data_IF_282026366540
#
_entry.id   IF_282026366540
#
_cell.length_a   1.000
_cell.length_b   1.000
_cell.length_c   1.000
_cell.angle_alpha   90.00
_cell.angle_beta   90.00
_cell.angle_gamma   90.00
#
_symmetry.space_group_name_H-M   'P 1'
#
loop_
_entity.id
_entity.type
_entity.pdbx_description
1 polymer ?
#
# COMPACT_ATOMS: atom_id res chain seq x y z
N UNK A 1 -13.00 32.46 -44.59
CA UNK A 1 -11.92 30.92 -45.20
C UNK A 1 -11.04 30.98 -43.95
N UNK A 2 -11.14 30.21 -43.24
CA UNK A 2 -9.77 29.30 -42.67
C UNK A 2 -9.12 30.19 -41.13
N UNK A 3 -8.48 29.44 -40.43
CA UNK A 3 -9.39 28.30 -39.25
C UNK A 3 -8.02 29.03 -38.00
N UNK A 4 -8.65 28.87 -37.61
CA UNK A 4 -7.89 29.19 -35.81
C UNK A 4 -7.14 27.70 -35.25
N UNK A 5 -6.33 27.22 -35.56
CA UNK A 5 -5.61 26.00 -35.15
C UNK A 5 -4.02 26.17 -34.58
N UNK A 6 -4.15 25.90 -33.42
CA UNK A 6 -3.13 25.47 -32.94
C UNK A 6 -2.58 24.99 -31.48
N UNK A 7 -3.28 23.92 -31.65
CA UNK A 7 -3.67 23.08 -30.26
C UNK A 7 -2.73 22.85 -29.66
N UNK A 8 -2.82 23.32 -28.54
CA UNK A 8 -2.17 23.18 -27.29
C UNK A 8 -1.10 21.68 -26.75
N UNK A 9 -0.19 21.48 -26.70
CA UNK A 9 0.31 20.46 -26.19
C UNK A 9 1.06 20.27 -25.54
N UNK A 10 1.24 21.14 -24.14
CA UNK A 10 1.84 20.92 -23.22
C UNK A 10 1.52 19.62 -22.09
N UNK A 11 2.41 18.48 -22.45
CA UNK A 11 1.80 17.42 -21.41
C UNK A 11 2.65 17.00 -20.69
N UNK A 12 3.01 18.00 -19.66
CA UNK A 12 4.08 18.07 -18.35
C UNK A 12 2.82 16.49 -17.48
N UNK A 13 2.76 15.26 -17.92
CA UNK A 13 2.65 14.15 -17.21
C UNK A 13 3.46 14.15 -16.22
N UNK A 14 2.99 14.99 -15.11
CA UNK A 14 3.69 14.90 -13.44
C UNK A 14 2.81 13.94 -12.71
N UNK A 15 2.65 12.45 -12.69
CA UNK A 15 1.46 11.94 -12.23
C UNK A 15 2.36 11.74 -10.95
N UNK A 16 2.32 12.75 -10.32
CA UNK A 16 2.47 12.53 -8.76
C UNK A 16 1.66 11.43 -7.90
N UNK A 17 2.00 10.04 -7.74
CA UNK A 17 1.18 9.31 -6.90
C UNK A 17 1.25 10.05 -5.70
N UNK A 18 0.02 10.63 -4.82
CA UNK A 18 -0.31 11.14 -3.84
C UNK A 18 0.43 9.04 -3.08
N UNK A 19 1.38 9.37 -2.25
CA UNK A 19 1.47 7.96 -1.32
C UNK A 19 0.68 8.93 -0.18
N UNK A 20 -0.55 8.49 0.50
CA UNK A 20 -0.62 8.98 1.64
C UNK A 20 -0.53 7.86 2.59
N UNK A 21 0.40 8.42 3.40
CA UNK A 21 1.09 8.40 4.76
C UNK A 21 -0.37 6.80 5.15
N UNK A 22 0.54 5.99 5.99
CA UNK A 22 -0.26 4.80 6.62
C UNK A 22 -0.27 5.66 7.61
N UNK A 23 -1.62 5.96 8.16
CA UNK A 23 -1.97 6.64 9.47
C UNK A 23 -2.47 5.11 10.08
N UNK A 24 -1.24 4.73 11.30
CA UNK A 24 -1.88 4.18 12.34
C UNK A 24 -2.93 4.99 13.21
N UNK A 25 -4.08 4.51 13.13
CA UNK A 25 -5.11 5.46 14.44
C UNK A 25 -4.56 5.25 15.95
N UNK A 26 -5.12 6.27 16.59
CA UNK A 26 -4.61 6.15 17.90
C UNK A 26 -5.57 4.73 18.85
N UNK A 27 -6.26 4.09 17.92
CA UNK A 27 -6.90 2.85 18.03
C UNK A 27 -6.05 2.02 18.10
N UNK A 28 -5.29 1.53 17.21
CA UNK A 28 -4.54 0.45 16.88
C UNK A 28 -5.11 0.10 14.95
N UNK A 29 -5.84 0.61 14.61
CA UNK A 29 -6.74 0.36 13.38
C UNK A 29 -5.76 0.73 12.18
N UNK A 30 -5.17 -0.05 11.37
CA UNK A 30 -4.42 0.25 9.85
C UNK A 30 -5.54 0.53 9.19
N UNK A 31 -5.63 1.79 8.98
CA UNK A 31 -6.97 2.50 8.09
C UNK A 31 -6.01 2.96 6.46
N UNK A 32 -5.12 1.93 5.99
CA UNK A 32 -4.66 2.28 4.28
C UNK A 32 -4.29 0.17 4.28
N UNK A 33 -4.81 -0.50 4.50
CA UNK A 33 -4.18 -1.94 3.63
C UNK A 33 -4.63 -1.87 2.78
N UNK A 34 -4.02 -2.34 1.86
CA UNK A 34 -3.83 -1.90 0.59
C UNK A 34 -4.63 -3.39 -0.20
N UNK A 35 -5.91 -3.69 -1.13
CA UNK A 35 -6.28 -4.88 -1.70
C UNK A 35 -5.56 -5.72 -2.07
N UNK A 36 -4.66 -5.78 -2.21
CA UNK A 36 -3.63 -6.61 -2.60
C UNK A 36 -3.19 -7.92 -1.19
N UNK A 37 -3.32 -6.59 -0.15
CA UNK A 37 -2.67 -7.19 1.72
C UNK A 37 -3.39 -8.06 2.19
N UNK A 38 -4.92 -7.38 1.62
CA UNK A 38 -5.73 -8.04 2.45
C UNK A 38 -6.78 -9.33 1.47
N UNK A 39 -6.04 -9.51 0.14
CA UNK A 39 -6.13 -10.79 -0.38
C UNK A 39 -4.87 -11.66 -0.45
N UNK A 40 -3.64 -11.18 0.09
CA UNK A 40 -2.67 -12.27 0.21
C UNK A 40 -2.75 -12.88 2.01
N UNK A 41 -4.20 -12.09 2.47
CA UNK A 41 -3.95 -12.20 3.74
C UNK A 41 -4.21 -14.07 4.41
N UNK A 42 -3.36 -14.94 5.24
CA UNK A 42 -3.92 -16.23 5.20
C UNK A 42 -5.55 -15.86 6.58
N UNK A 43 -6.01 -17.20 5.86
CA UNK A 43 -7.55 -17.71 6.50
C UNK A 43 -7.18 -17.68 7.74
N UNK A 44 -8.13 -16.61 8.59
CA UNK A 44 -7.89 -16.48 9.88
C UNK A 44 -7.10 -16.13 10.44
N UNK A 45 -6.49 -15.16 9.96
CA UNK A 45 -5.84 -14.38 10.39
C UNK A 45 -6.36 -12.73 10.40
N UNK A 46 -6.38 -11.94 11.65
CA UNK A 46 -7.28 -11.03 11.45
C UNK A 46 -6.16 -9.81 10.70
N UNK A 47 -6.77 -9.04 9.90
CA UNK A 47 -5.97 -7.74 9.22
C UNK A 47 -5.38 -7.09 10.51
N UNK A 48 -5.65 -6.74 11.50
CA UNK A 48 -4.96 -5.85 12.39
C UNK A 48 -3.24 -6.49 12.94
N UNK A 49 -3.24 -7.70 12.42
CA UNK A 49 -2.17 -8.08 12.41
C UNK A 49 -0.72 -8.01 11.16
N UNK A 50 -1.64 -6.65 10.45
CA UNK A 50 -0.76 -6.48 9.03
C UNK A 50 -0.26 -5.46 9.30
N UNK A 51 1.63 -5.57 9.32
CA UNK A 51 2.23 -4.77 10.06
C UNK A 51 3.26 -4.16 7.97
N UNK A 52 3.75 -3.30 7.84
CA UNK A 52 4.03 -2.47 6.49
C UNK A 52 5.54 -1.99 6.97
N UNK A 53 7.11 -2.13 6.59
CA UNK A 53 8.05 -2.21 6.83
C UNK A 53 8.05 0.05 5.84
N UNK A 54 9.43 0.49 6.37
CA UNK A 54 9.59 2.00 5.95
C UNK A 54 9.53 1.35 4.24
N UNK A 55 9.53 0.22 3.35
CA UNK A 55 9.84 0.07 2.04
C UNK A 55 8.47 0.32 1.02
N UNK A 56 7.61 0.22 2.14
CA UNK A 56 5.87 -0.16 1.46
C UNK A 56 5.71 -1.33 1.45
N UNK A 57 6.40 -2.60 2.04
CA UNK A 57 6.46 -3.87 2.11
C UNK A 57 5.49 -4.22 3.31
N UNK A 58 3.98 -5.28 3.27
CA UNK A 58 3.66 -5.96 4.41
C UNK A 58 4.10 -7.00 4.91
N UNK A 59 4.15 -7.26 6.26
CA UNK A 59 3.95 -8.45 7.52
C UNK A 59 3.29 -8.88 7.84
N UNK A 60 2.87 -9.78 8.18
CA UNK A 60 2.22 -10.25 9.49
C UNK A 60 2.67 -9.89 11.08
N UNK A 61 2.21 -9.61 11.69
CA UNK A 61 2.96 -9.52 13.41
C UNK A 61 2.97 -11.05 13.87
N UNK A 62 3.59 -10.90 14.13
CA UNK A 62 3.88 -12.31 15.24
C UNK A 62 3.48 -11.49 16.78
N UNK A 63 3.38 -10.69 17.05
CA UNK A 63 2.78 -10.01 18.42
C UNK A 63 2.75 -8.48 18.15
N UNK A 64 1.88 -8.29 19.13
CA UNK A 64 1.24 -7.10 19.41
C UNK A 64 2.14 -6.61 20.23
N UNK A 65 3.17 -4.93 19.83
CA UNK A 65 4.05 -4.92 20.12
C UNK A 65 3.90 -3.61 19.95
N UNK A 66 5.34 -2.59 20.44
CA UNK A 66 5.17 -1.09 20.24
C UNK A 66 6.15 -1.42 18.96
N UNK A 67 6.77 -2.23 18.95
CA UNK A 67 7.89 -2.83 17.51
C UNK A 67 7.40 -3.83 17.22
N UNK A 68 6.41 -4.02 16.56
CA UNK A 68 6.50 -5.59 16.02
C UNK A 68 7.71 -6.04 15.08
N UNK A 69 7.57 -7.50 15.33
CA UNK A 69 8.28 -8.11 14.53
C UNK A 69 7.28 -9.07 13.67
N UNK A 70 7.78 -9.02 12.44
CA UNK A 70 6.70 -10.32 11.58
C UNK A 70 7.24 -10.90 10.52
N UNK A 71 6.88 -11.65 10.07
CA UNK A 71 7.23 -12.20 8.85
C UNK A 71 7.02 -11.75 7.27
N UNK A 72 6.85 -11.62 6.61
CA UNK A 72 6.92 -11.34 5.40
C UNK A 72 5.17 -11.56 4.48
N UNK A 73 4.51 -11.00 4.60
CA UNK A 73 3.48 -11.67 3.41
C UNK A 73 3.59 -11.67 2.49
N UNK A 74 3.59 -12.74 2.15
CA UNK A 74 3.50 -13.56 0.26
C UNK A 74 1.91 -13.74 0.18
N UNK A 75 2.29 -13.47 -1.30
CA UNK A 75 0.95 -13.89 -2.53
C UNK A 75 1.19 -14.84 -2.90
N UNK A 76 0.10 -15.80 -3.66
CA UNK A 76 0.24 -17.33 -4.09
C UNK A 76 1.61 -17.35 -4.91
N UNK A 77 1.84 -16.18 -5.72
CA UNK A 77 3.39 -17.01 -6.49
C UNK A 77 4.34 -16.84 -5.71
N UNK A 78 4.43 -16.70 -3.94
CA UNK A 78 5.30 -16.56 -3.28
C UNK A 78 5.94 -15.14 -3.06
N UNK A 79 5.79 -14.52 -4.01
CA UNK A 79 6.28 -12.84 -4.02
C UNK A 79 5.90 -12.01 -2.66
N UNK A 80 6.70 -10.99 -2.21
CA UNK A 80 6.26 -10.14 -0.70
C UNK A 80 5.73 -9.29 -1.39
N UNK A 81 4.22 -8.85 -0.94
CA UNK A 81 2.76 -7.79 -0.79
C UNK A 81 4.02 -6.76 -0.45
N UNK A 82 3.63 -5.80 -1.95
CA UNK A 82 4.29 -4.55 -0.88
C UNK A 82 3.55 -3.39 -2.15
N UNK A 83 3.12 -2.26 -1.58
CA UNK A 83 2.19 -1.05 -2.83
C UNK A 83 3.07 -0.33 -3.83
N UNK A 84 4.11 -0.86 -4.08
CA UNK A 84 4.87 0.02 -4.97
C UNK A 84 4.82 1.83 -5.50
#
# INVERSE_FOLDING_TARGET
>A
MKALSGVCAIILLLSGCVTAPISVEEDGTVRNVSPAALAALPRGISPEFLIKDANGCYGIALEQAEIPSGIPLRNDAGQQVCDA
#
